data_IF_397902350316
#
_entry.id   IF_397902350316
#
_cell.length_a   1.000
_cell.length_b   1.000
_cell.length_c   1.000
_cell.angle_alpha   90.00
_cell.angle_beta   90.00
_cell.angle_gamma   90.00
#
_symmetry.space_group_name_H-M   'P 1'
#
loop_
_entity.id
_entity.type
_entity.pdbx_description
1 polymer ?
#
# COMPACT_ATOMS: atom_id res chain seq x y z
N UNK A 1 66.79 -2.82 15.92
CA UNK A 1 65.55 -1.46 16.77
C UNK A 1 64.79 -1.07 15.68
N UNK A 2 64.34 -1.76 14.63
CA UNK A 2 62.74 -2.28 14.84
C UNK A 2 61.81 -0.95 15.06
N UNK A 3 61.41 -0.28 14.14
CA UNK A 3 60.30 0.52 14.07
C UNK A 3 58.93 -0.21 13.51
N UNK A 4 58.11 -0.56 14.40
CA UNK A 4 57.08 -1.19 13.82
C UNK A 4 56.10 -0.37 12.82
N UNK A 5 55.73 -0.95 11.72
CA UNK A 5 54.54 -1.23 11.41
C UNK A 5 53.31 -0.32 11.18
N UNK A 6 52.61 -0.17 10.83
CA UNK A 6 51.33 0.99 10.18
C UNK A 6 50.59 0.53 8.75
N UNK A 7 50.67 -0.49 8.46
CA UNK A 7 50.26 -0.76 7.53
C UNK A 7 48.47 -0.49 7.75
N UNK A 8 47.82 0.12 8.09
CA UNK A 8 46.04 0.19 7.78
C UNK A 8 45.36 -0.78 6.68
N UNK A 9 44.83 -2.06 7.54
CA UNK A 9 43.69 -2.57 6.90
C UNK A 9 42.65 -1.95 6.45
N UNK A 10 42.85 -1.77 4.71
CA UNK A 10 41.23 -1.82 4.66
C UNK A 10 40.33 -2.89 4.75
N UNK A 11 39.73 -2.74 5.95
CA UNK A 11 38.69 -4.11 5.79
C UNK A 11 37.73 -3.46 4.83
N UNK A 12 37.37 -4.24 4.01
CA UNK A 12 35.89 -4.29 3.07
C UNK A 12 34.84 -4.41 3.72
N UNK A 13 33.85 -3.97 4.17
CA UNK A 13 32.49 -4.20 4.41
C UNK A 13 31.42 -5.13 3.67
N UNK A 14 31.84 -6.23 3.41
CA UNK A 14 31.36 -7.12 2.63
C UNK A 14 29.68 -6.92 2.75
N UNK A 15 28.65 -6.85 2.03
CA UNK A 15 27.16 -6.63 2.04
C UNK A 15 26.53 -7.71 3.07
N UNK A 16 26.61 -7.19 3.88
CA UNK A 16 24.88 -7.67 4.72
C UNK A 16 23.70 -7.27 4.12
N UNK A 17 23.56 -7.08 2.63
CA UNK A 17 22.13 -6.88 2.02
C UNK A 17 21.29 -7.59 2.61
N UNK A 18 20.62 -7.93 3.64
CA UNK A 18 19.56 -8.31 3.84
C UNK A 18 18.34 -8.76 2.82
N UNK A 19 18.54 -9.81 2.04
CA UNK A 19 17.35 -9.77 1.30
C UNK A 19 16.44 -9.97 2.31
N UNK A 20 15.21 -9.15 2.19
CA UNK A 20 13.84 -8.87 2.53
C UNK A 20 13.32 -9.68 1.43
N UNK A 21 12.84 -10.92 1.89
CA UNK A 21 12.48 -12.17 1.11
C UNK A 21 11.22 -11.57 1.34
N UNK A 22 10.33 -11.23 0.28
CA UNK A 22 8.72 -10.26 -0.09
C UNK A 22 7.38 -11.42 1.14
N UNK A 23 7.26 -10.87 2.12
CA UNK A 23 6.24 -11.51 2.60
C UNK A 23 5.32 -12.57 2.55
N UNK A 24 5.37 -12.38 1.24
CA UNK A 24 4.60 -14.00 1.12
C UNK A 24 5.11 -15.08 0.94
N UNK A 25 6.54 -15.17 0.03
CA UNK A 25 7.15 -16.41 0.69
C UNK A 25 7.41 -16.71 2.04
N UNK A 26 7.43 -15.55 3.22
CA UNK A 26 7.81 -16.04 4.61
C UNK A 26 6.50 -16.80 5.42
N UNK A 27 4.98 -16.38 4.65
CA UNK A 27 3.86 -16.74 4.92
C UNK A 27 3.48 -18.27 4.34
N UNK A 28 4.48 -18.11 2.95
CA UNK A 28 4.10 -19.59 2.72
C UNK A 28 4.68 -20.44 2.95
N UNK A 29 6.09 -20.23 3.47
CA UNK A 29 6.71 -21.21 4.50
C UNK A 29 6.23 -21.21 6.03
N UNK A 30 5.37 -20.24 6.45
CA UNK A 30 4.59 -20.43 7.38
C UNK A 30 3.81 -21.30 8.00
N UNK A 31 2.72 -21.17 6.29
CA UNK A 31 1.23 -22.09 6.05
C UNK A 31 1.95 -23.97 5.70
N UNK A 32 3.33 -23.62 5.49
CA UNK A 32 3.89 -25.38 5.10
C UNK A 32 4.19 -25.56 6.28
N UNK A 33 5.00 -24.88 6.88
CA UNK A 33 5.15 -25.16 8.67
C UNK A 33 4.27 -25.83 9.63
N UNK A 34 2.94 -24.88 9.49
CA UNK A 34 1.88 -25.13 10.01
C UNK A 34 1.44 -26.25 9.85
N UNK A 35 1.32 -26.74 8.15
CA UNK A 35 0.58 -27.98 7.59
C UNK A 35 1.31 -29.52 8.15
N UNK A 36 2.53 -29.18 8.47
CA UNK A 36 3.59 -30.31 9.19
C UNK A 36 2.74 -30.31 10.43
N UNK A 37 3.17 -29.67 10.86
CA UNK A 37 2.52 -29.37 13.09
C UNK A 37 0.89 -29.95 13.19
N UNK A 38 -0.04 -30.12 11.78
CA UNK A 38 -1.44 -30.25 12.13
C UNK A 38 -1.29 -31.78 11.74
N UNK A 39 -0.57 -32.11 11.00
CA UNK A 39 -0.39 -33.65 10.31
C UNK A 39 0.17 -35.35 11.48
N UNK A 40 0.55 -34.61 13.05
CA UNK A 40 1.02 -34.97 13.78
C UNK A 40 0.15 -35.02 15.35
N UNK A 41 -1.39 -34.53 15.44
CA UNK A 41 -1.88 -34.00 16.07
C UNK A 41 -2.75 -35.40 16.12
N UNK A 42 -2.14 -36.78 16.79
CA UNK A 42 -3.08 -37.63 16.71
C UNK A 42 -3.57 -37.05 18.26
N UNK A 43 -4.78 -37.61 18.61
CA UNK A 43 -5.40 -36.91 20.19
C UNK A 43 -5.28 -38.18 21.05
N UNK A 44 -3.61 -37.67 21.40
CA UNK A 44 -3.07 -38.23 23.23
C UNK A 44 -4.11 -37.37 24.07
N UNK A 45 -5.65 -37.82 23.69
CA UNK A 45 -5.61 -37.72 25.79
C UNK A 45 -5.87 -38.54 26.62
N UNK A 46 -5.32 -37.67 27.77
CA UNK A 46 -4.16 -38.09 28.84
C UNK A 46 -5.52 -39.25 29.38
N UNK A 47 -4.56 -40.33 29.71
CA UNK A 47 -5.12 -41.29 30.82
C UNK A 47 -5.83 -41.05 32.21
N UNK A 48 -7.13 -41.10 32.49
CA UNK A 48 -7.69 -41.62 33.67
C UNK A 48 -8.59 -42.11 33.95
N UNK A 49 -7.80 -43.44 34.58
CA UNK A 49 -8.91 -44.59 35.26
C UNK A 49 -9.68 -45.85 34.46
N UNK A 50 -9.07 -46.63 34.93
CA UNK A 50 -9.14 -47.91 34.75
C UNK A 50 -9.86 -48.82 33.83
N UNK A 51 -9.40 -49.03 33.03
CA UNK A 51 -9.40 -50.35 32.37
C UNK A 51 -8.36 -51.05 31.21
N UNK A 52 -8.05 -52.35 32.06
CA UNK A 52 -6.88 -53.40 31.94
C UNK A 52 -6.72 -53.45 30.67
N UNK A 53 -5.55 -53.23 30.22
CA UNK A 53 -4.81 -54.03 29.01
C UNK A 53 -4.76 -55.38 28.96
N UNK A 54 -5.48 -55.95 28.93
CA UNK A 54 -5.71 -57.89 28.78
C UNK A 54 -5.09 -57.78 27.68
N UNK A 55 -3.86 -58.84 27.72
CA UNK A 55 -3.75 -59.81 26.46
C UNK A 55 -4.76 -61.20 26.74
N UNK A 56 -4.82 -61.20 25.58
CA UNK A 56 -6.44 -61.91 25.67
C UNK A 56 -6.11 -63.36 26.24
N UNK A 57 -6.72 -63.55 27.07
CA UNK A 57 -6.16 -64.86 28.23
C UNK A 57 -7.10 -65.57 27.82
N UNK A 58 -8.26 -65.74 27.26
CA UNK A 58 -9.36 -66.43 26.29
C UNK A 58 -9.41 -66.60 24.71
N UNK A 59 -9.88 -67.10 24.50
CA UNK A 59 -10.18 -67.48 23.00
C UNK A 59 -11.31 -66.59 22.17
N UNK A 60 -12.34 -66.42 23.38
CA UNK A 60 -12.95 -65.51 23.18
C UNK A 60 -12.41 -64.19 22.85
N UNK A 61 -11.56 -63.85 23.51
CA UNK A 61 -11.33 -62.23 23.14
C UNK A 61 -10.69 -61.73 21.80
N UNK A 62 -9.36 -62.78 22.06
CA UNK A 62 -8.91 -63.05 20.50
C UNK A 62 -9.48 -62.68 19.62
N UNK A 63 -11.45 -63.63 19.40
CA UNK A 63 -11.96 -63.87 18.64
C UNK A 63 -12.67 -62.36 18.11
N UNK A 64 -12.93 -61.72 19.27
CA UNK A 64 -13.48 -60.37 19.32
C UNK A 64 -12.82 -59.61 18.61
N UNK A 65 -11.70 -59.27 19.01
CA UNK A 65 -10.51 -58.47 18.39
C UNK A 65 -10.44 -58.61 17.13
N UNK A 66 -10.13 -59.88 16.34
CA UNK A 66 -10.28 -59.82 14.90
C UNK A 66 -11.45 -59.79 14.09
N UNK A 67 -12.71 -59.89 14.66
CA UNK A 67 -14.12 -59.42 14.13
C UNK A 67 -14.14 -58.02 14.09
N UNK A 68 -13.65 -57.27 15.42
CA UNK A 68 -13.54 -55.41 15.64
C UNK A 68 -12.57 -55.18 14.10
N UNK A 69 -11.58 -55.54 13.95
CA UNK A 69 -10.51 -55.06 13.18
C UNK A 69 -10.98 -55.33 11.60
N UNK A 70 -11.74 -56.50 11.61
CA UNK A 70 -12.46 -57.08 10.35
C UNK A 70 -13.56 -55.99 9.92
N UNK A 71 -14.17 -55.44 10.80
CA UNK A 71 -15.22 -54.27 10.54
C UNK A 71 -14.29 -52.92 10.44
N UNK A 72 -13.13 -52.80 10.79
CA UNK A 72 -12.68 -51.74 11.01
C UNK A 72 -12.06 -51.36 9.18
N UNK A 73 -10.99 -52.59 8.74
CA UNK A 73 -10.81 -53.12 7.75
C UNK A 73 -11.83 -52.69 6.49
N UNK A 74 -12.77 -53.38 6.74
CA UNK A 74 -14.21 -53.05 5.33
C UNK A 74 -14.36 -51.72 5.66
N UNK A 75 -14.44 -50.97 6.67
CA UNK A 75 -14.73 -49.35 6.71
C UNK A 75 -13.72 -48.97 6.02
N UNK A 76 -12.60 -48.78 6.44
CA UNK A 76 -11.59 -48.57 5.50
C UNK A 76 -11.62 -48.23 4.28
N UNK A 77 -11.87 -49.41 3.60
CA UNK A 77 -11.66 -49.79 2.27
C UNK A 77 -13.14 -49.47 1.50
N UNK A 78 -14.44 -49.09 2.47
CA UNK A 78 -15.32 -48.87 1.60
C UNK A 78 -16.22 -49.89 1.37
N UNK A 79 -16.36 -50.87 2.14
CA UNK A 79 -17.09 -52.18 2.25
C UNK A 79 -18.10 -52.42 2.43
N UNK A 80 -19.27 -52.57 1.85
CA UNK A 80 -20.60 -52.34 2.44
C UNK A 80 -20.48 -53.38 3.53
N UNK A 81 -21.94 -53.19 4.25
CA UNK A 81 -21.88 -53.75 6.03
C UNK A 81 -22.41 -55.60 5.23
N UNK A 82 -21.01 -56.59 5.71
CA UNK A 82 -21.61 -58.20 5.23
C UNK A 82 -21.80 -58.73 6.58
N UNK A 83 -22.49 -58.44 7.42
CA UNK A 83 -23.00 -59.18 8.82
C UNK A 83 -23.28 -60.89 8.78
N UNK A 84 -24.17 -61.02 7.79
CA UNK A 84 -24.24 -62.77 7.20
C UNK A 84 -23.00 -63.28 7.02
N UNK A 85 -21.97 -62.73 5.98
CA UNK A 85 -20.65 -62.98 5.28
C UNK A 85 -20.26 -63.48 7.02
N UNK A 86 -19.89 -62.63 7.93
CA UNK A 86 -19.22 -62.75 9.09
C UNK A 86 -19.35 -63.83 9.93
N UNK A 87 -20.71 -63.73 9.87
CA UNK A 87 -21.73 -64.71 10.94
C UNK A 87 -21.11 -66.29 10.52
N UNK A 88 -21.59 -66.35 9.45
CA UNK A 88 -20.87 -67.51 8.36
C UNK A 88 -19.06 -67.72 8.29
N UNK A 89 -18.44 -66.99 8.87
CA UNK A 89 -17.13 -67.19 8.68
C UNK A 89 -16.63 -67.37 10.17
N UNK A 90 -17.38 -66.95 11.04
CA UNK A 90 -16.80 -67.41 12.64
C UNK A 90 -18.03 -68.03 13.23
N UNK A 91 -19.23 -68.73 12.40
CA UNK A 91 -19.76 -69.72 13.30
C UNK A 91 -19.41 -70.54 14.00
N UNK A 92 -18.23 -71.60 13.38
CA UNK A 92 -17.30 -72.34 13.83
C UNK A 92 -16.38 -72.59 14.33
N UNK A 93 -16.51 -71.16 15.38
CA UNK A 93 -14.88 -71.27 16.42
C UNK A 93 -15.53 -71.97 17.49
N UNK A 94 -13.83 -72.15 17.89
CA UNK A 94 -13.46 -73.03 19.50
C UNK A 94 -13.73 -72.21 20.05
N UNK A 95 -14.18 -70.90 20.88
CA UNK A 95 -14.38 -69.72 21.49
C UNK A 95 -15.20 -69.74 21.87
N UNK A 96 -16.64 -70.56 21.49
CA UNK A 96 -17.84 -70.71 21.97
C UNK A 96 -18.88 -69.30 21.55
N UNK A 97 -18.55 -68.84 20.45
CA UNK A 97 -19.22 -67.49 20.26
C UNK A 97 -20.37 -68.00 19.49
N UNK A 98 -21.49 -67.26 20.12
CA UNK A 98 -22.54 -67.25 19.37
C UNK A 98 -23.33 -66.29 18.16
N UNK A 99 -24.06 -66.99 16.80
CA UNK A 99 -24.12 -65.81 16.04
C UNK A 99 -24.96 -64.60 16.46
N UNK A 100 -25.63 -64.46 17.18
CA UNK A 100 -25.90 -63.40 17.80
C UNK A 100 -24.92 -62.56 18.19
N UNK A 101 -24.39 -63.40 18.93
CA UNK A 101 -23.41 -62.37 19.71
C UNK A 101 -22.04 -61.73 18.45
N UNK A 102 -21.52 -62.30 17.66
CA UNK A 102 -20.41 -62.04 16.74
C UNK A 102 -21.54 -61.01 15.27
N UNK A 103 -22.99 -60.97 15.75
CA UNK A 103 -23.39 -59.85 14.83
C UNK A 103 -23.65 -58.48 15.64
N UNK A 104 -23.35 -58.85 17.32
CA UNK A 104 -23.40 -57.69 17.92
C UNK A 104 -22.24 -56.68 17.96
N UNK A 105 -21.05 -57.52 17.86
CA UNK A 105 -19.49 -56.96 18.29
C UNK A 105 -19.19 -56.60 16.41
N UNK A 106 -19.62 -57.32 15.33
CA UNK A 106 -19.51 -56.55 14.07
C UNK A 106 -20.20 -55.08 13.87
N UNK A 107 -21.65 -55.27 14.23
CA UNK A 107 -22.55 -54.85 13.40
C UNK A 107 -22.42 -53.37 14.17
N UNK A 108 -22.20 -53.05 15.77
CA UNK A 108 -21.31 -52.42 16.51
C UNK A 108 -20.32 -51.25 16.12
N UNK A 109 -18.94 -52.33 15.67
CA UNK A 109 -17.61 -51.42 15.84
C UNK A 109 -18.24 -51.26 14.31
N UNK A 110 -18.54 -51.67 13.02
CA UNK A 110 -19.02 -51.23 11.76
C UNK A 110 -19.32 -49.98 11.84
N UNK A 111 -20.70 -49.83 12.26
CA UNK A 111 -21.19 -48.51 12.67
C UNK A 111 -20.62 -47.46 12.73
N UNK A 112 -20.47 -47.76 14.55
CA UNK A 112 -19.16 -46.25 15.18
C UNK A 112 -17.98 -46.27 13.84
N UNK A 113 -17.19 -46.73 13.54
CA UNK A 113 -16.45 -46.76 12.73
C UNK A 113 -16.68 -46.08 11.32
N UNK A 114 -18.21 -46.14 10.81
CA UNK A 114 -18.15 -45.26 9.38
C UNK A 114 -18.69 -44.04 9.89
N UNK A 115 -19.40 -43.85 11.37
CA UNK A 115 -19.70 -42.86 11.97
C UNK A 115 -18.36 -41.39 11.85
N UNK A 116 -17.73 -42.41 12.79
CA UNK A 116 -16.33 -41.89 13.05
C UNK A 116 -15.43 -41.12 11.74
N UNK A 117 -15.20 -42.07 10.35
CA UNK A 117 -15.12 -41.79 9.21
C UNK A 117 -15.78 -41.08 8.52
N UNK A 118 -16.82 -40.50 8.40
CA UNK A 118 -17.73 -39.37 7.96
C UNK A 118 -17.59 -38.33 8.65
N UNK A 119 -17.47 -38.31 10.08
CA UNK A 119 -17.13 -37.14 10.53
C UNK A 119 -16.08 -36.56 10.55
N UNK A 120 -14.85 -37.41 10.29
CA UNK A 120 -13.38 -36.63 9.93
C UNK A 120 -13.71 -36.23 8.00
N UNK A 121 -14.06 -36.73 7.51
CA UNK A 121 -14.73 -36.33 5.91
C UNK A 121 -15.34 -35.32 6.07
N UNK A 122 -16.25 -34.92 6.85
CA UNK A 122 -17.34 -33.32 6.73
C UNK A 122 -16.54 -32.45 7.48
N UNK A 123 -15.43 -32.66 8.48
CA UNK A 123 -14.37 -31.75 8.92
C UNK A 123 -13.51 -30.92 7.81
N UNK A 124 -13.11 -32.24 7.17
CA UNK A 124 -11.92 -31.74 6.30
C UNK A 124 -12.37 -31.13 5.05
N UNK A 125 -13.64 -31.21 4.68
CA UNK A 125 -14.51 -29.86 3.76
C UNK A 125 -14.23 -28.71 4.07
N UNK A 126 -14.94 -28.64 5.41
CA UNK A 126 -15.43 -27.23 6.27
C UNK A 126 -14.11 -26.56 6.37
N UNK A 127 -12.74 -27.30 6.71
CA UNK A 127 -11.36 -26.12 6.83
C UNK A 127 -11.02 -25.67 5.58
N UNK A 128 -11.15 -26.90 4.36
CA UNK A 128 -10.81 -26.28 2.73
C UNK A 128 -11.50 -25.53 2.77
N UNK A 129 -13.26 -25.52 3.03
CA UNK A 129 -14.03 -23.98 2.58
C UNK A 129 -13.60 -22.81 2.99
N UNK A 130 -12.86 -22.94 4.88
CA UNK A 130 -12.49 -21.63 4.93
C UNK A 130 -11.13 -21.49 4.63
N UNK A 131 -9.93 -22.28 4.57
CA UNK A 131 -8.99 -22.12 3.70
C UNK A 131 -9.17 -21.29 2.27
N UNK A 132 -9.75 -21.39 1.75
CA UNK A 132 -10.70 -21.28 0.32
C UNK A 132 -10.98 -19.74 0.55
N UNK A 133 -11.84 -19.27 1.06
CA UNK A 133 -12.43 -18.07 2.03
C UNK A 133 -11.39 -16.93 2.32
N UNK A 134 -10.62 -17.60 3.02
CA UNK A 134 -9.35 -16.63 3.51
C UNK A 134 -8.47 -16.09 2.41
N UNK A 135 -8.30 -17.03 1.36
CA UNK A 135 -7.23 -16.96 0.29
C UNK A 135 -8.23 -16.13 -0.33
N UNK A 136 -9.34 -16.29 -0.47
CA UNK A 136 -10.43 -15.20 -1.71
C UNK A 136 -10.29 -13.58 -0.91
N UNK A 137 -10.92 -13.72 0.40
CA UNK A 137 -10.24 -12.54 1.37
C UNK A 137 -8.81 -11.64 0.83
N UNK A 138 -7.77 -12.57 1.34
CA UNK A 138 -6.63 -12.07 0.93
C UNK A 138 -6.18 -11.56 -0.25
N UNK A 139 -6.53 -12.14 -1.21
CA UNK A 139 -6.35 -11.57 -2.63
C UNK A 139 -7.60 -10.47 -2.89
N UNK A 140 -8.64 -10.47 -2.40
CA UNK A 140 -9.51 -9.43 -2.28
C UNK A 140 -8.66 -7.85 -0.94
N UNK A 141 -8.10 -7.94 -0.75
CA UNK A 141 -7.49 -6.86 0.64
C UNK A 141 -6.05 -6.75 -0.65
N UNK A 142 -5.27 -7.64 -1.07
CA UNK A 142 -3.85 -7.50 -1.89
C UNK A 142 -4.60 -6.45 -3.14
N UNK A 143 -5.65 -6.98 -3.85
CA UNK A 143 -6.05 -6.55 -5.03
C UNK A 143 -6.76 -5.40 -4.52
N UNK A 144 -7.08 -4.77 -3.64
CA UNK A 144 -7.68 -3.25 -3.07
C UNK A 144 -6.36 -2.45 -2.70
N UNK A 145 -4.99 -3.15 -1.95
CA UNK A 145 -3.92 -2.55 -2.08
C UNK A 145 -3.54 -2.31 -3.43
N UNK A 146 -3.26 -3.23 -4.34
CA UNK A 146 -2.99 -2.97 -6.03
C UNK A 146 -3.49 -1.69 -6.74
N UNK A 147 -5.01 -1.85 -6.70
CA UNK A 147 -5.82 -0.98 -7.21
C UNK A 147 -5.46 0.17 -6.99
N UNK A 148 -5.03 0.99 -5.40
CA UNK A 148 -4.34 2.12 -5.18
C UNK A 148 -3.11 2.54 -5.86
N UNK A 149 -2.73 1.54 -6.67
CA UNK A 149 -0.75 1.40 -7.15
C UNK A 149 -1.59 1.51 -8.78
N UNK A 150 -2.55 0.75 -9.48
CA UNK A 150 -3.31 0.70 -10.76
C UNK A 150 -3.55 2.12 -10.88
N UNK A 151 -4.38 2.99 -10.14
CA UNK A 151 -5.21 4.07 -10.02
C UNK A 151 -4.19 5.26 -10.36
N UNK A 152 -2.60 4.97 -9.55
CA UNK A 152 -1.86 5.61 -9.70
C UNK A 152 -1.21 5.81 -10.73
N UNK A 153 -1.64 5.15 -11.78
CA UNK A 153 -0.73 4.72 -13.24
C UNK A 153 -1.27 5.55 -14.83
N UNK A 154 -2.75 5.97 -14.44
CA UNK A 154 -3.14 6.80 -15.98
C UNK A 154 -2.77 8.36 -15.89
N UNK A 155 -1.98 8.83 -15.69
CA UNK A 155 -1.67 9.96 -16.76
C UNK A 155 -0.38 10.42 -16.14
N UNK A 156 0.63 10.15 -17.32
CA UNK A 156 2.46 10.52 -17.13
C UNK A 156 2.02 12.32 -17.94
N UNK A 157 1.85 12.88 -18.10
CA UNK A 157 1.65 14.64 -18.28
C UNK A 157 3.13 14.42 -18.43
N UNK A 158 3.37 15.04 -19.73
CA UNK A 158 4.90 15.68 -19.73
C UNK A 158 4.86 17.19 -20.02
N UNK A 159 5.06 18.14 -19.31
CA UNK A 159 5.27 19.66 -19.32
C UNK A 159 6.16 20.29 -19.28
N UNK A 160 6.36 21.42 -19.63
CA UNK A 160 7.45 22.20 -19.84
C UNK A 160 7.32 23.20 -19.02
N UNK A 161 7.85 23.32 -17.99
CA UNK A 161 8.15 24.59 -16.91
C UNK A 161 9.23 25.90 -17.43
N UNK A 162 8.74 27.09 -16.63
CA UNK A 162 9.32 27.93 -17.14
C UNK A 162 10.50 28.37 -15.85
N UNK A 163 11.13 29.43 -15.73
CA UNK A 163 12.24 29.87 -14.99
C UNK A 163 13.55 28.88 -14.73
N UNK A 164 13.23 28.45 -15.72
CA UNK A 164 14.77 27.40 -16.12
C UNK A 164 14.40 25.67 -15.43
N UNK A 165 13.42 25.53 -15.15
CA UNK A 165 13.08 24.34 -13.86
C UNK A 165 12.97 23.02 -15.37
N UNK A 166 12.49 23.02 -16.57
CA UNK A 166 12.81 22.30 -17.17
C UNK A 166 11.58 21.72 -17.94
N UNK A 167 11.51 20.29 -18.22
CA UNK A 167 10.71 19.36 -18.26
C UNK A 167 10.56 18.34 -17.49
N UNK A 168 9.23 18.36 -16.62
CA UNK A 168 8.90 17.32 -15.84
C UNK A 168 7.86 16.04 -15.96
N UNK A 169 7.84 14.97 -16.22
CA UNK A 169 7.33 13.68 -16.16
C UNK A 169 6.13 13.69 -15.14
N UNK A 170 5.00 14.00 -14.65
CA UNK A 170 4.28 14.11 -13.65
C UNK A 170 3.15 12.97 -14.38
N UNK A 171 3.52 12.05 -12.47
CA UNK A 171 2.68 11.10 -12.06
C UNK A 171 2.01 11.49 -10.61
N UNK A 172 0.81 12.59 -10.73
CA UNK A 172 0.07 13.32 -9.86
C UNK A 172 -0.42 12.91 -8.82
N UNK A 173 -0.54 12.40 -7.48
CA UNK A 173 -1.21 11.51 -6.74
C UNK A 173 -2.60 12.57 -6.25
N UNK A 174 -3.51 12.28 -5.73
CA UNK A 174 -4.59 13.30 -5.03
C UNK A 174 -4.29 14.32 -4.21
N UNK A 175 -3.61 13.97 -3.54
CA UNK A 175 -2.57 15.09 -2.60
C UNK A 175 -2.05 16.32 -3.75
N UNK A 176 -1.52 15.76 -4.22
CA UNK A 176 -0.79 16.89 -5.32
C UNK A 176 -2.14 17.25 -6.23
N UNK A 177 -2.98 16.57 -7.00
CA UNK A 177 -3.90 16.89 -8.05
C UNK A 177 -5.04 18.04 -7.27
N UNK A 178 -5.22 17.70 -5.93
CA UNK A 178 -6.20 19.04 -5.19
C UNK A 178 -4.99 20.46 -4.85
N UNK A 179 -3.84 20.18 -4.30
CA UNK A 179 -2.61 21.47 -4.38
C UNK A 179 -2.59 22.33 -5.29
N UNK A 180 -2.73 21.58 -6.83
CA UNK A 180 -2.22 21.91 -7.98
C UNK A 180 -3.53 22.77 -8.57
N UNK A 181 -4.96 22.20 -8.08
CA UNK A 181 -6.20 22.96 -8.32
C UNK A 181 -6.19 24.30 -7.78
N UNK A 182 -5.96 23.99 -6.33
CA UNK A 182 -5.65 25.43 -5.64
C UNK A 182 -4.83 26.39 -6.18
N UNK A 183 -3.71 26.08 -6.53
CA UNK A 183 -2.70 26.67 -6.88
C UNK A 183 -3.04 27.52 -8.52
N UNK A 184 -3.93 26.93 -9.28
CA UNK A 184 -4.39 27.21 -10.22
C UNK A 184 -4.96 27.98 -10.42
N UNK A 185 -6.44 28.12 -9.69
CA UNK A 185 -7.44 28.64 -9.46
C UNK A 185 -6.43 30.41 -9.12
N UNK A 186 -5.50 30.12 -7.87
CA UNK A 186 -4.50 31.43 -6.86
C UNK A 186 -4.51 32.13 -8.48
N UNK A 187 -3.64 31.61 -9.38
CA UNK A 187 -2.68 31.93 -10.25
C UNK A 187 -3.85 32.57 -11.83
N UNK A 188 -4.78 32.12 -12.14
CA UNK A 188 -5.43 32.39 -12.89
C UNK A 188 -6.48 33.35 -12.96
N UNK A 189 -7.72 33.39 -11.08
CA UNK A 189 -8.11 34.44 -10.47
C UNK A 189 -7.21 35.73 -10.17
N UNK A 190 -6.33 36.07 -10.17
CA UNK A 190 -5.37 37.01 -9.44
C UNK A 190 -5.30 37.82 -10.90
N UNK A 191 -4.96 39.20 -10.43
CA UNK A 191 -4.91 40.32 -11.33
C UNK A 191 -3.75 40.24 -11.89
N UNK A 192 -2.29 39.91 -10.90
CA UNK A 192 -0.79 39.42 -11.48
C UNK A 192 -0.63 38.94 -12.50
N UNK A 193 -1.80 38.20 -13.28
CA UNK A 193 -2.03 37.15 -14.17
C UNK A 193 -2.47 37.88 -15.87
N UNK A 194 -2.86 38.97 -15.53
CA UNK A 194 -3.76 39.39 -16.59
C UNK A 194 -2.84 41.38 -16.89
N UNK A 195 -2.68 40.91 -18.23
CA UNK A 195 -2.44 41.82 -18.68
C UNK A 195 -2.46 43.51 -18.42
N UNK A 196 -2.03 44.27 -17.65
CA UNK A 196 -2.10 45.97 -17.63
C UNK A 196 -1.38 46.38 -19.18
N UNK A 197 -2.75 47.04 -19.79
CA UNK A 197 -2.11 48.15 -21.03
C UNK A 197 -1.00 48.93 -20.37
N UNK A 198 -0.19 48.93 -21.30
CA UNK A 198 1.34 49.96 -20.71
C UNK A 198 1.24 51.30 -20.35
N UNK A 199 0.07 51.93 -20.02
CA UNK A 199 -0.42 53.36 -19.51
C UNK A 199 -1.80 52.82 -18.35
N UNK A 200 -1.82 51.44 -17.73
CA UNK A 200 -2.80 51.10 -16.61
C UNK A 200 -2.09 50.85 -15.76
N UNK A 201 -2.63 50.77 -14.36
CA UNK A 201 -2.63 50.67 -13.21
C UNK A 201 -1.15 51.15 -12.87
N UNK A 202 -1.18 50.98 -11.42
CA UNK A 202 0.12 51.40 -10.78
C UNK A 202 0.97 49.76 -10.25
N UNK A 203 2.33 50.31 -10.89
CA UNK A 203 3.45 49.13 -9.99
C UNK A 203 3.42 48.78 -9.16
N UNK A 204 3.18 49.43 -8.11
CA UNK A 204 2.57 49.22 -6.35
C UNK A 204 1.40 48.13 -6.37
N UNK A 205 0.61 48.13 -6.95
CA UNK A 205 -0.50 47.15 -6.87
C UNK A 205 -0.27 45.90 -7.28
N UNK A 206 0.43 45.61 -8.63
CA UNK A 206 1.28 45.04 -9.32
C UNK A 206 1.84 44.16 -8.24
N UNK A 207 3.23 44.51 -8.17
CA UNK A 207 4.05 44.20 -6.55
C UNK A 207 3.43 43.47 -5.90
N UNK A 208 2.09 44.25 -5.02
CA UNK A 208 1.90 43.80 -3.74
C UNK A 208 0.68 42.23 -4.44
N UNK A 209 0.03 42.11 -5.64
CA UNK A 209 -0.88 41.27 -6.06
C UNK A 209 0.41 39.74 -6.44
N UNK A 210 1.14 39.81 -6.85
CA UNK A 210 2.74 39.34 -6.93
C UNK A 210 3.06 38.88 -5.39
N UNK A 211 3.63 39.60 -3.95
CA UNK A 211 3.45 39.38 -2.97
C UNK A 211 2.51 38.50 -2.49
N UNK A 212 1.00 38.68 -2.75
CA UNK A 212 0.14 37.97 -2.19
C UNK A 212 -0.22 36.63 -2.63
N UNK A 213 0.15 36.37 -3.83
CA UNK A 213 0.31 34.96 -4.62
C UNK A 213 1.29 34.43 -4.02
N UNK A 214 2.90 35.31 -3.62
CA UNK A 214 3.62 34.70 -2.89
C UNK A 214 3.66 33.64 -1.61
N UNK A 215 2.28 34.38 -0.61
CA UNK A 215 1.93 34.07 0.55
C UNK A 215 1.04 33.23 0.47
N UNK A 216 0.06 33.19 -0.64
CA UNK A 216 -1.19 32.26 -1.07
C UNK A 216 -1.23 30.93 -1.47
N UNK A 217 0.41 30.96 -2.42
CA UNK A 217 1.49 29.17 -2.64
C UNK A 217 1.57 29.21 -1.40
N UNK A 218 2.24 29.33 -0.74
CA UNK A 218 3.28 28.94 0.63
C UNK A 218 2.29 28.48 1.72
N UNK A 219 0.77 29.30 2.15
CA UNK A 219 -0.46 28.85 2.31
C UNK A 219 -1.07 27.46 2.06
N UNK A 220 -1.31 27.40 0.84
CA UNK A 220 -1.80 26.05 -0.12
C UNK A 220 -0.68 25.15 0.15
N UNK A 221 0.42 24.76 0.29
CA UNK A 221 1.88 24.26 0.17
C UNK A 221 1.74 23.70 2.02
N UNK A 222 1.53 24.78 3.04
CA UNK A 222 1.58 24.20 4.50
C UNK A 222 0.51 23.34 4.48
N UNK A 223 -1.10 24.12 3.90
CA UNK A 223 -2.47 23.12 4.22
C UNK A 223 -2.33 22.21 3.33
N UNK A 224 -1.36 21.71 2.54
CA UNK A 224 -1.36 20.35 1.49
C UNK A 224 -0.77 19.31 2.27
N UNK A 225 0.80 19.77 3.03
CA UNK A 225 1.17 18.97 3.97
C UNK A 225 2.06 18.31 3.14
N UNK A 226 3.23 17.84 3.99
CA UNK A 226 4.77 17.08 3.54
C UNK A 226 4.98 16.39 2.36
N UNK A 227 3.81 15.61 1.73
CA UNK A 227 3.43 14.58 0.11
C UNK A 227 3.47 15.69 -0.57
N UNK A 228 2.91 16.51 -0.65
CA UNK A 228 2.80 17.64 -1.96
C UNK A 228 4.30 18.04 -2.07
N UNK A 229 5.04 18.05 -1.42
CA UNK A 229 6.62 18.50 -1.86
C UNK A 229 7.67 16.73 -1.65
N UNK A 230 7.08 15.99 -1.81
CA UNK A 230 7.71 14.91 -1.68
C UNK A 230 9.01 14.32 -2.71
N UNK A 231 9.25 15.35 -3.47
CA UNK A 231 9.94 15.16 -4.58
C UNK A 231 10.80 16.74 -5.00
N UNK A 232 11.59 16.93 -6.06
CA UNK A 232 11.67 18.16 -6.72
C UNK A 232 10.92 18.19 -7.71
N UNK A 233 9.83 17.19 -8.29
CA UNK A 233 9.25 17.25 -9.34
C UNK A 233 7.98 17.46 -9.19
N UNK A 234 7.64 17.12 -7.67
CA UNK A 234 5.93 16.97 -7.48
C UNK A 234 5.74 18.48 -7.59
N UNK A 235 4.11 18.68 -7.20
CA UNK A 235 3.92 19.97 -7.20
C UNK A 235 4.32 20.89 -6.08
N UNK A 236 4.38 20.24 -5.03
CA UNK A 236 5.09 21.38 -3.76
C UNK A 236 6.45 21.49 -4.05
N UNK A 237 7.54 20.69 -4.86
CA UNK A 237 8.81 21.18 -5.38
C UNK A 237 8.80 21.71 -6.39
N UNK A 238 7.33 21.99 -7.34
CA UNK A 238 7.72 22.79 -8.65
C UNK A 238 7.34 23.96 -7.92
N UNK A 239 6.17 24.09 -7.18
CA UNK A 239 5.61 25.65 -6.29
C UNK A 239 6.60 26.27 -5.80
N UNK A 240 7.60 25.77 -4.80
CA UNK A 240 8.89 25.97 -4.05
C UNK A 240 9.46 26.88 -5.38
N UNK A 241 9.79 26.24 -6.20
CA UNK A 241 10.84 26.33 -7.54
C UNK A 241 10.33 27.78 -7.64
N UNK A 242 9.17 27.79 -8.41
CA UNK A 242 8.68 28.68 -9.16
C UNK A 242 8.62 30.48 -8.25
N UNK A 243 8.33 29.91 -6.70
CA UNK A 243 8.65 30.93 -5.35
C UNK A 243 9.65 31.46 -5.19
N UNK A 244 10.98 30.21 -5.06
CA UNK A 244 12.44 30.95 -5.24
C UNK A 244 13.25 31.36 -6.24
N UNK A 245 12.44 30.98 -7.59
CA UNK A 245 13.37 31.11 -8.85
C UNK A 245 12.75 32.61 -9.58
N UNK A 246 11.49 32.26 -9.46
CA UNK A 246 10.81 33.51 -10.10
C UNK A 246 10.43 34.44 -9.32
N UNK A 247 9.19 34.20 -8.37
CA UNK A 247 8.69 35.20 -8.04
C UNK A 247 10.04 36.11 -6.98
N UNK A 248 10.42 35.21 -6.08
CA UNK A 248 11.52 35.82 -4.56
C UNK A 248 12.84 36.65 -5.78
N UNK A 249 12.99 36.40 -6.73
CA UNK A 249 14.34 37.05 -7.07
C UNK A 249 13.56 38.63 -7.70
N UNK A 250 12.01 38.56 -8.09
CA UNK A 250 11.58 39.47 -8.75
C UNK A 250 11.11 40.47 -7.89
N UNK A 251 10.40 40.12 -6.70
CA UNK A 251 10.06 41.13 -5.39
C UNK A 251 11.46 41.45 -4.76
N UNK A 252 12.35 40.50 -4.54
CA UNK A 252 13.92 41.33 -3.97
C UNK A 252 14.31 42.56 -4.44
N UNK A 253 14.05 42.56 -5.73
CA UNK A 253 15.02 43.37 -6.91
C UNK A 253 13.79 44.69 -6.48
N UNK A 254 12.61 44.53 -7.12
CA UNK A 254 12.11 45.79 -7.27
C UNK A 254 11.07 46.33 -6.11
N UNK A 255 10.76 45.57 -4.84
CA UNK A 255 9.81 46.37 -3.68
C UNK A 255 10.65 47.25 -2.92
N UNK A 256 12.33 47.11 -3.24
CA UNK A 256 12.42 48.03 -1.99
C UNK A 256 12.84 49.25 -3.76
N UNK A 257 13.61 49.42 -4.38
CA UNK A 257 13.63 49.97 -5.67
C UNK A 257 12.47 51.35 -5.46
N UNK A 258 10.95 50.47 -6.22
CA UNK A 258 10.12 51.49 -6.11
C UNK A 258 9.79 52.05 -4.75
N UNK A 259 10.02 51.26 -3.56
CA UNK A 259 9.62 52.20 -2.42
C UNK A 259 10.79 53.03 -1.72
N UNK A 260 11.50 53.40 -2.01
CA UNK A 260 12.61 54.22 -2.47
C UNK A 260 12.17 55.10 -3.20
N UNK A 261 11.62 55.30 -4.29
CA UNK A 261 11.11 56.35 -5.43
C UNK A 261 9.92 56.55 -4.44
N UNK A 262 8.85 55.77 -4.24
CA UNK A 262 7.90 56.67 -3.22
C UNK A 262 7.88 57.55 -2.48
N UNK A 263 9.05 56.82 -2.15
CA UNK A 263 9.28 58.09 -0.36
C UNK A 263 9.77 59.58 -0.99
N UNK A 264 10.75 59.76 -1.83
CA UNK A 264 11.04 60.34 -3.01
C UNK A 264 9.77 61.42 -3.07
N UNK A 265 8.27 61.19 -3.20
CA UNK A 265 7.02 61.97 -4.14
C UNK A 265 7.07 63.33 -3.48
N UNK A 266 6.80 63.90 -4.05
CA UNK A 266 6.00 65.38 -3.30
C UNK A 266 5.00 65.28 -3.57
N UNK A 267 4.07 65.99 -2.31
CA UNK A 267 2.48 66.06 -1.44
C UNK A 267 1.81 66.81 -2.58
N UNK A 268 2.24 67.46 -3.64
CA UNK A 268 1.93 68.33 -4.70
C UNK A 268 1.33 67.18 -6.01
N UNK A 269 2.20 66.17 -6.31
CA UNK A 269 2.11 65.42 -7.05
C UNK A 269 1.41 63.75 -7.00
N UNK A 270 0.41 63.24 -7.49
CA UNK A 270 -0.09 62.21 -7.33
C UNK A 270 0.97 61.33 -7.92
N UNK A 271 0.11 60.05 -6.71
CA UNK A 271 1.01 58.56 -7.32
C UNK A 271 1.71 58.23 -8.65
N UNK A 272 0.83 58.11 -9.38
CA UNK A 272 0.14 57.70 -11.02
C UNK A 272 1.77 58.55 -11.51
N UNK A 273 1.38 60.13 -11.55
CA UNK A 273 2.22 61.34 -11.91
C UNK A 273 3.89 60.89 -12.04
N UNK A 274 4.18 60.77 -10.45
CA UNK A 274 5.29 60.58 -9.93
C UNK A 274 6.33 59.08 -10.41
N UNK A 275 5.05 58.15 -10.41
CA UNK A 275 5.92 56.98 -10.98
C UNK A 275 6.07 56.70 -12.41
N UNK A 276 5.22 57.55 -13.11
CA UNK A 276 5.70 58.28 -14.72
C UNK A 276 6.57 58.50 -14.87
N UNK A 277 7.52 59.14 -13.82
CA UNK A 277 8.53 60.38 -13.86
C UNK A 277 10.10 59.00 -13.49
N UNK A 278 9.34 57.74 -12.90
CA UNK A 278 10.59 57.27 -12.61
C UNK A 278 11.31 56.25 -14.13
N UNK A 279 12.63 56.73 -13.89
CA UNK A 279 13.82 55.99 -14.93
C UNK A 279 13.78 54.61 -14.95
N UNK A 280 13.58 54.16 -13.80
CA UNK A 280 13.27 52.54 -13.96
C UNK A 280 11.92 51.69 -14.29
N UNK A 281 11.08 52.33 -14.59
CA UNK A 281 9.62 52.47 -14.80
C UNK A 281 9.59 51.44 -15.93
N UNK A 282 9.98 51.91 -16.95
CA UNK A 282 10.06 50.84 -18.19
C UNK A 282 10.77 49.52 -17.83
N UNK A 283 11.86 49.60 -17.40
CA UNK A 283 12.91 48.37 -16.84
C UNK A 283 11.37 47.55 -16.26
N UNK A 284 10.78 48.15 -15.08
CA UNK A 284 10.09 46.96 -14.18
C UNK A 284 8.93 46.66 -14.78
N UNK A 285 8.62 46.83 -15.94
CA UNK A 285 7.23 46.60 -16.68
C UNK A 285 7.29 45.59 -17.56
N UNK A 286 8.95 46.29 -18.41
CA UNK A 286 9.30 44.79 -19.12
C UNK A 286 9.43 43.31 -18.94
N UNK A 287 10.22 43.77 -17.38
CA UNK A 287 10.07 42.35 -16.63
C UNK A 287 9.30 41.57 -15.79
N UNK A 288 8.13 42.60 -15.84
CA UNK A 288 6.78 42.15 -15.32
C UNK A 288 6.18 41.36 -16.06
N UNK A 289 6.22 41.60 -17.52
CA UNK A 289 5.43 41.22 -18.47
C UNK A 289 6.23 39.77 -18.48
N UNK A 290 7.38 39.44 -18.58
CA UNK A 290 7.98 38.43 -18.52
C UNK A 290 7.88 37.53 -17.72
N UNK A 291 7.90 38.13 -16.10
CA UNK A 291 7.22 37.30 -15.05
C UNK A 291 6.00 36.99 -15.60
N UNK A 292 5.06 37.41 -15.86
CA UNK A 292 3.59 37.33 -16.13
C UNK A 292 3.42 35.98 -17.36
N UNK A 293 4.33 36.01 -18.61
CA UNK A 293 4.24 34.98 -19.54
C UNK A 293 4.80 33.75 -18.51
N UNK A 294 5.60 33.96 -17.85
CA UNK A 294 6.33 32.68 -17.36
C UNK A 294 5.43 31.81 -16.29
N UNK A 295 4.43 32.66 -15.67
CA UNK A 295 3.31 32.25 -14.20
C UNK A 295 2.16 32.15 -15.26
N UNK A 296 1.97 32.53 -16.41
CA UNK A 296 0.55 31.76 -17.39
C UNK A 296 1.71 30.11 -17.75
N UNK A 297 2.48 30.30 -18.43
CA UNK A 297 2.93 28.74 -18.56
C UNK A 297 2.88 27.69 -17.59
N UNK A 298 2.99 28.30 -16.53
CA UNK A 298 3.00 27.36 -15.01
C UNK A 298 1.68 26.98 -14.56
N UNK A 299 0.51 28.05 -14.87
CA UNK A 299 -0.69 27.93 -15.02
C UNK A 299 -1.63 26.92 -15.86
N UNK A 300 -1.32 26.69 -17.12
CA UNK A 300 -1.14 26.17 -17.96
C UNK A 300 -0.77 24.76 -18.01
N UNK A 301 0.60 24.84 -17.13
CA UNK A 301 1.36 23.20 -16.66
C UNK A 301 0.17 22.86 -15.57
N UNK A 302 -0.32 23.60 -14.46
CA UNK A 302 -1.18 23.03 -13.24
C UNK A 302 -2.08 22.86 -14.22
N UNK A 303 -3.28 23.23 -14.99
CA UNK A 303 -4.45 23.28 -15.82
C UNK A 303 -4.87 21.31 -16.06
N UNK A 304 -3.11 21.10 -17.16
CA UNK A 304 -2.69 19.61 -17.34
C UNK A 304 -2.81 18.80 -16.27
N UNK A 305 -2.44 18.99 -15.37
CA UNK A 305 -2.20 17.84 -14.31
C UNK A 305 -3.88 17.80 -13.40
N UNK A 306 -4.79 18.76 -13.36
CA UNK A 306 -6.08 18.72 -12.77
C UNK A 306 -6.37 18.29 -13.99
N UNK A 307 -6.91 18.41 -15.20
CA UNK A 307 -7.72 18.25 -16.44
C UNK A 307 -8.55 18.90 -16.90
N UNK A 308 -7.97 20.00 -16.53
CA UNK A 308 -8.69 21.55 -17.08
C UNK A 308 -8.98 21.84 -18.46
N UNK A 309 -9.50 22.04 -19.18
CA UNK A 309 -9.03 22.81 -20.45
C UNK A 309 -9.05 24.46 -20.32
N UNK A 310 -7.94 24.44 -20.93
CA UNK A 310 -6.95 25.75 -21.30
C UNK A 310 -7.93 26.79 -22.39
#
# INVERSE_FOLDING_TARGET
MARAIGKFQRLNPLLHRRVSLPLWVSLLGLVLALSLILGSAVPTLAQTSASTTQTPATPSDKLTEEIKLLAKSEVEDNILRRTDFVIKLYSNNSAGLTSPKIRAIYDEEYSKQVETKDFWRLMLIGIIGIVAILVLVAVFLINRRSLGRFVKRLTSVSVSLPFGIGQVNWQPDLTERRAAWSLYVELVTRIATQSLESDQGLLREALNSLYDLFKATRQILKDAGPDVGASRESVGGIAIAVLNQGLRPFLSTWHPRLQEWEAQRPDNISPKEHETNWSEKSQLRSELELLRENLEQYAKALAEIVGVQT
#
